data_IF_347136105913
#
_entry.id   IF_347136105913
#
_cell.length_a   1.000
_cell.length_b   1.000
_cell.length_c   1.000
_cell.angle_alpha   90.00
_cell.angle_beta   90.00
_cell.angle_gamma   90.00
#
_symmetry.space_group_name_H-M   'P 1'
#
loop_
_entity.id
_entity.type
_entity.pdbx_description
1 polymer ?
#
# COMPACT_ATOMS: atom_id res chain seq x y z
N UNK A 1 43.99 12.73 2.23
CA UNK A 1 43.30 13.77 1.19
C UNK A 1 43.96 14.84 1.12
N UNK A 2 43.27 16.01 1.70
CA UNK A 2 43.62 17.21 1.91
C UNK A 2 44.69 17.36 2.23
N UNK A 3 45.44 16.40 3.25
CA UNK A 3 46.92 17.04 3.71
C UNK A 3 47.88 16.79 2.53
N UNK A 4 47.28 15.32 1.53
CA UNK A 4 48.42 14.99 0.65
C UNK A 4 48.48 15.89 -0.07
N UNK A 5 47.33 16.67 -0.68
CA UNK A 5 46.87 17.64 -1.52
C UNK A 5 47.18 19.07 -1.68
N UNK A 6 47.83 19.47 0.05
CA UNK A 6 48.02 20.73 0.56
C UNK A 6 46.86 21.69 0.21
N UNK A 7 45.44 21.20 0.83
CA UNK A 7 44.16 22.16 0.54
C UNK A 7 44.12 23.12 0.93
N UNK A 8 43.99 24.03 0.68
CA UNK A 8 43.38 25.13 1.28
C UNK A 8 41.91 25.68 0.81
N UNK A 9 40.92 25.65 2.24
CA UNK A 9 39.53 25.82 2.37
C UNK A 9 39.28 27.21 2.47
N UNK A 10 38.89 27.59 2.16
CA UNK A 10 37.92 29.46 2.48
C UNK A 10 36.74 28.45 2.63
N UNK A 11 36.07 29.01 3.73
CA UNK A 11 34.65 28.69 3.91
C UNK A 11 34.10 30.19 3.43
N UNK A 12 34.44 31.15 4.12
CA UNK A 12 33.68 32.36 3.75
C UNK A 12 33.53 32.62 1.75
N UNK A 13 33.89 32.72 1.34
CA UNK A 13 34.47 32.36 -0.53
C UNK A 13 33.72 30.92 -0.75
N UNK A 14 33.76 29.89 0.40
CA UNK A 14 33.46 28.35 -0.48
C UNK A 14 34.15 27.55 -1.86
N UNK A 15 35.39 28.51 -1.67
CA UNK A 15 36.55 27.99 -2.37
C UNK A 15 37.47 26.79 -1.86
N UNK A 16 38.26 25.44 -2.79
CA UNK A 16 38.82 24.73 -2.33
C UNK A 16 39.75 24.72 -3.23
N UNK A 17 40.91 25.35 -2.47
CA UNK A 17 42.08 25.17 -3.55
C UNK A 17 43.25 24.21 -3.72
N UNK A 18 43.68 23.41 -4.71
CA UNK A 18 44.18 22.13 -4.40
C UNK A 18 45.80 22.09 -4.73
N UNK A 19 46.85 22.08 -4.00
CA UNK A 19 48.39 22.75 -4.96
C UNK A 19 48.88 20.78 -4.48
N UNK A 20 48.80 20.43 -5.35
CA UNK A 20 49.42 19.00 -5.35
C UNK A 20 51.02 19.09 -6.34
N UNK A 21 52.24 18.49 -5.40
CA UNK A 21 53.44 18.57 -5.62
C UNK A 21 53.20 18.14 -7.20
N UNK A 22 53.82 19.07 -7.98
CA UNK A 22 54.12 18.95 -9.73
C UNK A 22 52.80 18.67 -10.33
N UNK A 23 51.87 19.56 -9.83
CA UNK A 23 50.44 19.42 -10.58
C UNK A 23 49.87 20.73 -10.61
N UNK A 24 49.57 21.55 -11.72
CA UNK A 24 48.90 22.47 -11.76
C UNK A 24 47.83 23.12 -10.35
N UNK A 25 47.63 24.49 -9.89
CA UNK A 25 46.36 24.35 -8.82
C UNK A 25 45.21 24.37 -9.30
N UNK A 26 44.48 23.45 -8.76
CA UNK A 26 42.85 22.90 -9.10
C UNK A 26 42.44 24.24 -7.89
N UNK A 27 41.02 25.31 -8.41
CA UNK A 27 40.34 25.42 -7.79
C UNK A 27 38.88 25.22 -7.70
N UNK A 28 37.66 25.03 -6.55
CA UNK A 28 36.98 24.18 -6.72
C UNK A 28 36.01 25.56 -5.93
N UNK A 29 35.31 26.12 -7.04
CA UNK A 29 34.13 27.28 -6.31
C UNK A 29 33.10 26.19 -5.93
N UNK A 30 32.48 26.56 -4.68
CA UNK A 30 31.32 25.46 -4.14
C UNK A 30 30.35 26.75 -4.53
N UNK A 31 28.97 26.46 -5.36
CA UNK A 31 27.89 27.05 -5.26
C UNK A 31 27.39 28.17 -4.02
N UNK A 32 26.85 29.04 -4.28
CA UNK A 32 26.29 30.01 -3.25
C UNK A 32 24.79 29.18 -3.57
N UNK A 33 24.35 28.62 -3.17
CA UNK A 33 23.00 28.59 -2.64
C UNK A 33 22.65 29.74 -1.38
N UNK A 34 21.99 30.63 -1.96
CA UNK A 34 21.34 31.34 -1.25
C UNK A 34 20.16 30.48 -0.23
N UNK A 35 20.90 29.84 0.75
CA UNK A 35 19.59 29.29 1.81
C UNK A 35 18.74 30.40 2.20
N UNK A 36 17.37 30.32 2.36
CA UNK A 36 16.49 31.10 2.36
C UNK A 36 17.08 31.57 3.56
N UNK A 37 16.72 32.91 3.89
CA UNK A 37 16.67 33.18 5.81
C UNK A 37 15.70 32.47 6.30
N UNK A 38 14.32 31.88 6.30
CA UNK A 38 13.74 31.29 6.46
C UNK A 38 13.40 29.58 6.68
N UNK A 39 14.84 29.19 6.44
CA UNK A 39 15.26 27.74 6.68
C UNK A 39 16.15 27.70 8.03
N UNK A 40 15.63 26.93 8.61
CA UNK A 40 15.94 26.96 10.39
C UNK A 40 16.47 25.64 10.62
N UNK A 41 17.82 24.95 11.35
CA UNK A 41 17.51 23.84 11.61
C UNK A 41 16.88 23.27 12.42
N UNK A 42 17.04 21.82 12.22
CA UNK A 42 16.27 20.47 12.83
C UNK A 42 16.09 21.07 14.24
N UNK A 43 17.24 21.31 14.90
CA UNK A 43 17.37 21.40 16.62
C UNK A 43 16.66 23.12 16.74
N UNK A 44 16.37 24.25 16.04
CA UNK A 44 15.84 25.40 16.09
C UNK A 44 14.41 25.16 15.73
N UNK A 45 13.94 24.31 14.72
CA UNK A 45 12.86 24.09 14.77
C UNK A 45 12.27 22.87 16.11
N UNK A 46 12.76 22.06 16.14
CA UNK A 46 11.84 21.29 17.56
C UNK A 46 11.88 22.66 19.24
N UNK A 47 13.26 23.81 19.34
CA UNK A 47 13.00 24.40 20.11
C UNK A 47 11.52 25.63 19.67
N UNK A 48 11.26 25.56 18.61
CA UNK A 48 10.26 26.49 18.30
C UNK A 48 8.46 25.57 18.69
N UNK A 49 8.53 23.94 18.25
CA UNK A 49 7.55 23.26 18.38
C UNK A 49 7.42 23.37 19.72
N UNK A 50 8.93 23.31 20.52
CA UNK A 50 8.39 22.67 22.38
C UNK A 50 7.92 24.62 22.64
N UNK A 51 7.97 25.35 21.96
CA UNK A 51 7.45 26.73 22.51
C UNK A 51 6.00 26.63 21.79
N UNK A 52 5.51 26.18 21.31
CA UNK A 52 3.65 25.80 21.06
C UNK A 52 3.89 26.36 19.58
N UNK A 53 4.69 27.26 18.94
CA UNK A 53 4.77 27.32 17.59
C UNK A 53 3.69 26.32 16.55
N UNK A 54 2.75 26.39 15.89
CA UNK A 54 2.47 26.04 15.39
C UNK A 54 3.42 25.74 13.87
N UNK A 55 2.98 24.09 13.23
CA UNK A 55 3.77 23.60 12.68
C UNK A 55 3.11 22.93 11.26
N UNK A 56 3.76 22.96 10.30
CA UNK A 56 3.17 22.26 9.19
C UNK A 56 4.23 21.56 8.37
N UNK A 57 3.77 20.83 7.64
CA UNK A 57 4.16 19.16 7.18
C UNK A 57 4.45 19.38 5.65
N UNK A 58 5.06 20.14 5.27
CA UNK A 58 4.86 21.01 3.07
C UNK A 58 5.60 19.45 3.01
N UNK A 59 4.92 19.03 2.32
CA UNK A 59 5.62 18.19 0.95
C UNK A 59 6.03 18.96 -0.21
N UNK A 60 7.29 18.54 -0.90
CA UNK A 60 7.22 19.47 -2.31
C UNK A 60 6.99 18.67 -3.36
N UNK A 61 5.79 18.47 -3.89
CA UNK A 61 5.62 17.56 -5.20
C UNK A 61 5.78 18.90 -6.23
N UNK A 62 6.58 17.73 -7.22
CA UNK A 62 6.72 18.36 -8.67
C UNK A 62 5.55 18.80 -9.43
N UNK A 63 5.10 19.98 -9.69
CA UNK A 63 3.97 19.95 -10.64
C UNK A 63 4.38 20.31 -11.99
N UNK A 64 5.52 20.15 -12.19
CA UNK A 64 5.59 19.75 -13.58
C UNK A 64 5.63 18.55 -14.05
N UNK A 65 5.49 16.89 -13.70
CA UNK A 65 4.97 16.04 -13.64
C UNK A 65 3.32 16.18 -13.75
N UNK A 66 2.86 16.29 -14.96
CA UNK A 66 1.20 16.29 -15.36
C UNK A 66 1.15 14.73 -14.37
N UNK A 67 -0.31 14.83 -14.24
CA UNK A 67 -1.17 13.32 -13.90
C UNK A 67 -1.17 12.62 -15.03
N UNK A 68 0.18 11.84 -14.79
CA UNK A 68 0.51 10.53 -15.38
C UNK A 68 -1.02 9.52 -16.04
N UNK A 69 -1.73 9.73 -16.86
CA UNK A 69 -2.47 8.94 -17.69
C UNK A 69 -2.82 7.88 -18.23
N UNK A 70 -3.25 7.04 -18.13
CA UNK A 70 -3.74 5.76 -17.98
C UNK A 70 -2.91 5.60 -19.96
N UNK A 71 -3.79 6.69 -21.05
CA UNK A 71 -3.54 6.35 -22.17
C UNK A 71 -1.99 6.46 -22.77
N UNK A 72 -1.06 7.69 -21.48
CA UNK A 72 0.09 8.02 -21.76
C UNK A 72 1.24 6.69 -21.48
N UNK A 73 0.83 5.28 -21.25
CA UNK A 73 1.95 4.50 -20.44
C UNK A 73 2.07 3.23 -21.07
N UNK A 74 2.97 2.99 -22.17
CA UNK A 74 3.00 1.79 -22.94
C UNK A 74 2.51 0.66 -21.98
N UNK A 75 1.65 -0.16 -23.14
CA UNK A 75 1.10 -1.79 -22.23
C UNK A 75 -0.15 -1.54 -21.67
N UNK A 76 -0.22 -0.31 -20.86
CA UNK A 76 -1.18 -0.22 -19.43
C UNK A 76 -2.60 0.41 -20.29
N UNK A 77 -1.84 1.37 -21.26
CA UNK A 77 -3.37 1.70 -21.95
C UNK A 77 -3.97 0.56 -22.85
N UNK A 78 -3.68 -0.60 -23.11
CA UNK A 78 -3.95 -2.31 -23.41
C UNK A 78 -5.33 -2.04 -22.96
N UNK A 79 -5.28 -2.09 -21.17
CA UNK A 79 -5.97 -2.68 -19.97
C UNK A 79 -6.40 -1.72 -19.32
N UNK A 80 -7.76 -0.45 -19.77
CA UNK A 80 -8.14 0.01 -19.19
C UNK A 80 -9.25 -0.25 -17.83
N UNK A 81 -10.07 -1.17 -18.29
CA UNK A 81 -10.64 -2.31 -17.60
C UNK A 81 -10.23 -3.03 -16.53
N UNK A 82 -9.07 -2.98 -15.93
CA UNK A 82 -7.97 -3.34 -15.21
C UNK A 82 -8.42 -2.40 -13.74
N UNK A 83 -8.06 -1.04 -14.14
CA UNK A 83 -7.85 0.33 -13.25
C UNK A 83 -9.06 0.72 -13.12
N UNK A 84 -10.30 0.35 -12.86
CA UNK A 84 -11.53 1.08 -12.82
C UNK A 84 -11.48 2.32 -11.16
N UNK A 85 -12.11 3.01 -11.49
CA UNK A 85 -12.24 4.27 -10.69
C UNK A 85 -12.41 3.35 -9.35
N UNK A 86 -13.52 2.64 -9.24
CA UNK A 86 -14.04 2.05 -8.04
C UNK A 86 -14.39 0.57 -8.39
N UNK A 87 -14.50 -0.54 -7.51
CA UNK A 87 -14.68 -1.81 -7.78
C UNK A 87 -16.29 -1.71 -8.41
N UNK A 88 -15.99 -2.56 -9.26
CA UNK A 88 -17.58 -2.71 -9.80
C UNK A 88 -18.70 -3.60 -9.20
N UNK A 89 -18.29 -3.61 -8.18
CA UNK A 89 -19.86 -4.82 -7.62
C UNK A 89 -19.12 -5.37 -6.60
N UNK A 90 -19.53 -7.02 -6.46
CA UNK A 90 -18.97 -8.17 -5.44
C UNK A 90 -18.24 -8.94 -6.63
N UNK A 91 -17.10 -9.60 -6.34
CA UNK A 91 -16.46 -10.48 -7.04
C UNK A 91 -16.74 -11.75 -7.46
N UNK A 92 -16.65 -12.14 -8.21
CA UNK A 92 -16.92 -13.26 -8.72
C UNK A 92 -16.88 -14.40 -7.98
N UNK A 93 -17.74 -15.23 -8.48
CA UNK A 93 -17.44 -16.60 -7.22
C UNK A 93 -15.70 -17.42 -7.65
N UNK A 94 -15.29 -17.83 -6.95
CA UNK A 94 -14.07 -18.45 -7.35
C UNK A 94 -13.88 -20.01 -6.79
N UNK A 95 -12.73 -20.24 -6.78
CA UNK A 95 -12.78 -22.12 -6.16
C UNK A 95 -12.38 -21.63 -4.94
N UNK A 96 -12.12 -20.51 -4.53
CA UNK A 96 -11.61 -20.03 -2.89
C UNK A 96 -12.87 -19.05 -2.54
N UNK A 97 -12.94 -19.58 -1.30
CA UNK A 97 -13.85 -18.27 -0.61
C UNK A 97 -13.42 -18.50 0.47
N UNK A 98 -13.30 -16.83 1.31
CA UNK A 98 -12.99 -16.92 2.78
C UNK A 98 -13.31 -17.72 3.73
N UNK A 99 -12.75 -18.28 4.63
CA UNK A 99 -13.32 -19.17 5.77
C UNK A 99 -12.81 -18.67 7.02
N UNK A 100 -13.88 -18.59 8.04
CA UNK A 100 -13.70 -18.66 9.38
C UNK A 100 -13.72 -19.51 10.10
N UNK A 101 -12.25 -20.42 10.56
CA UNK A 101 -12.63 -21.41 11.35
C UNK A 101 -12.52 -20.84 12.97
N UNK A 102 -13.07 -21.35 13.84
CA UNK A 102 -13.38 -21.21 15.25
C UNK A 102 -12.88 -22.61 15.91
N UNK A 103 -12.29 -22.13 16.92
CA UNK A 103 -11.63 -23.31 17.90
C UNK A 103 -13.41 -23.54 18.49
N UNK A 104 -13.27 -24.90 18.86
CA UNK A 104 -14.16 -25.89 19.24
C UNK A 104 -14.73 -25.57 20.55
N UNK A 105 -16.14 -25.02 20.76
CA UNK A 105 -16.72 -24.70 21.71
C UNK A 105 -17.13 -23.17 22.14
N UNK A 106 -16.40 -22.28 20.85
CA UNK A 106 -16.17 -21.03 20.88
C UNK A 106 -18.39 -20.56 20.71
N UNK A 107 -18.19 -19.38 21.46
CA UNK A 107 -19.58 -19.10 22.01
C UNK A 107 -19.39 -17.95 20.64
N UNK A 108 -20.64 -17.01 20.29
CA UNK A 108 -20.92 -15.52 19.68
C UNK A 108 -20.29 -14.55 20.50
N UNK A 109 -19.17 -13.72 19.75
CA UNK A 109 -19.13 -12.50 20.92
C UNK A 109 -19.87 -11.18 20.37
N UNK A 110 -20.05 -10.62 21.08
CA UNK A 110 -20.68 -9.09 20.64
C UNK A 110 -20.24 -8.10 21.65
N UNK A 111 -19.19 -6.78 21.15
CA UNK A 111 -19.50 -5.68 22.25
C UNK A 111 -20.65 -4.65 21.46
N UNK A 112 -20.48 -3.93 22.93
CA UNK A 112 -21.17 -2.67 22.31
C UNK A 112 -20.79 -1.80 21.58
N UNK A 113 -21.18 -0.69 20.80
CA UNK A 113 -20.45 0.31 19.57
C UNK A 113 -19.76 0.93 20.60
N UNK A 114 -18.56 1.40 20.07
CA UNK A 114 -17.65 2.67 20.38
C UNK A 114 -17.95 4.06 20.48
N UNK A 115 -18.22 4.70 21.77
CA UNK A 115 -18.19 6.25 21.24
C UNK A 115 -17.62 7.26 20.48
N UNK A 116 -18.17 7.67 19.64
CA UNK A 116 -17.49 8.31 18.42
C UNK A 116 -18.34 10.03 18.49
N UNK A 117 -17.06 10.90 18.05
CA UNK A 117 -17.28 11.98 17.75
C UNK A 117 -18.56 12.49 16.64
N UNK A 118 -18.76 13.57 16.44
CA UNK A 118 -19.96 13.85 15.70
C UNK A 118 -19.15 13.56 13.96
N UNK A 119 -18.17 14.68 14.34
CA UNK A 119 -17.35 14.04 12.48
C UNK A 119 -17.34 12.43 12.13
N UNK A 120 -16.86 12.20 13.50
CA UNK A 120 -16.63 10.56 13.42
C UNK A 120 -18.29 10.12 12.60
N UNK A 121 -19.33 10.35 13.18
CA UNK A 121 -20.33 9.89 13.09
C UNK A 121 -20.97 9.89 11.90
N UNK A 122 -20.65 11.39 11.33
CA UNK A 122 -21.02 11.50 10.02
C UNK A 122 -20.16 10.83 9.15
N UNK A 123 -18.65 10.63 9.37
CA UNK A 123 -17.89 9.98 7.95
C UNK A 123 -18.55 7.77 8.54
N UNK A 124 -19.37 7.97 9.71
CA UNK A 124 -19.07 6.27 9.62
C UNK A 124 -20.95 6.47 8.71
N UNK A 125 -21.67 7.73 8.35
CA UNK A 125 -22.92 7.26 7.67
C UNK A 125 -22.58 7.37 6.06
N UNK A 126 -21.51 7.87 6.07
CA UNK A 126 -21.18 7.97 4.39
C UNK A 126 -20.29 6.87 4.11
N UNK A 127 -19.33 6.16 4.46
CA UNK A 127 -18.62 5.19 4.44
C UNK A 127 -19.54 3.20 4.81
N UNK A 128 -20.61 3.57 5.83
CA UNK A 128 -21.51 2.54 5.63
C UNK A 128 -22.02 2.61 4.24
N UNK A 129 -22.67 3.61 3.47
CA UNK A 129 -23.66 4.17 2.70
C UNK A 129 -22.79 3.50 1.77
N UNK A 130 -21.67 4.00 1.41
CA UNK A 130 -20.74 3.66 0.40
C UNK A 130 -20.32 1.70 0.00
N UNK A 131 -20.24 0.84 1.39
CA UNK A 131 -20.30 -0.78 1.46
C UNK A 131 -21.55 -0.68 1.17
N UNK A 132 -22.84 -0.80 1.51
CA UNK A 132 -24.24 -1.06 1.01
C UNK A 132 -24.58 -0.71 0.09
N UNK A 133 -24.33 0.58 -0.77
CA UNK A 133 -24.41 0.34 -2.25
C UNK A 133 -23.61 -0.06 -3.02
N UNK A 134 -22.43 -0.70 -2.32
CA UNK A 134 -21.31 -1.79 -3.50
C UNK A 134 -21.61 -2.88 -3.17
N UNK A 135 -22.52 -3.28 -2.70
CA UNK A 135 -23.04 -4.31 -1.67
C UNK A 135 -22.42 -5.50 -1.36
N UNK A 136 -21.38 -4.57 -0.40
CA UNK A 136 -20.15 -5.32 0.08
C UNK A 136 -20.54 -5.82 1.76
N UNK A 137 -21.24 -5.13 1.83
CA UNK A 137 -22.23 -5.19 3.47
C UNK A 137 -23.73 -5.31 3.58
N UNK A 138 -24.33 -6.19 4.31
CA UNK A 138 -25.68 -6.31 4.33
C UNK A 138 -25.98 -5.92 5.77
N UNK A 139 -27.62 -5.45 5.96
CA UNK A 139 -27.95 -5.89 7.16
C UNK A 139 -28.34 -7.27 7.84
N UNK A 140 -27.82 -7.02 9.28
CA UNK A 140 -27.40 -8.88 9.83
C UNK A 140 -28.38 -8.71 11.11
N UNK A 141 -28.69 -9.99 11.40
CA UNK A 141 -29.09 -10.46 12.21
C UNK A 141 -28.55 -11.30 13.70
N UNK A 142 -26.95 -11.41 12.85
CA UNK A 142 -26.26 -12.32 13.21
C UNK A 142 -26.30 -11.80 15.60
N UNK A 143 -25.83 -13.36 15.79
CA UNK A 143 -25.07 -12.97 17.50
C UNK A 143 -23.95 -12.63 17.60
N UNK A 144 -22.80 -12.56 16.12
CA UNK A 144 -21.97 -12.06 16.43
C UNK A 144 -21.93 -10.12 16.53
N UNK A 145 -21.19 -9.52 16.60
CA UNK A 145 -21.18 -8.36 16.59
C UNK A 145 -19.51 -7.57 17.26
N UNK A 146 -18.46 -7.37 16.29
CA UNK A 146 -17.51 -6.32 16.71
C UNK A 146 -18.03 -4.51 16.63
N UNK A 147 -17.28 -4.11 17.31
CA UNK A 147 -17.68 -2.67 17.06
C UNK A 147 -16.61 -2.07 16.04
N UNK A 148 -17.23 -1.01 15.69
CA UNK A 148 -16.42 0.38 14.70
C UNK A 148 -15.47 1.08 15.48
N UNK A 149 -14.45 1.14 14.60
CA UNK A 149 -13.30 2.57 15.29
C UNK A 149 -13.11 3.43 13.87
N UNK A 150 -12.43 4.04 14.14
CA UNK A 150 -11.41 5.32 12.73
C UNK A 150 -10.32 5.17 13.35
N UNK A 151 -9.62 4.87 12.14
CA UNK A 151 -8.20 5.74 11.84
C UNK A 151 -7.46 6.34 10.94
N UNK A 152 -6.88 7.23 11.72
CA UNK A 152 -6.27 8.73 10.84
C UNK A 152 -5.44 8.08 10.00
N UNK A 153 -5.37 8.32 8.68
CA UNK A 153 -4.38 8.11 7.58
C UNK A 153 -3.49 8.95 7.52
N UNK A 154 -2.36 9.13 7.08
CA UNK A 154 -1.56 10.17 6.89
C UNK A 154 -1.71 11.24 6.33
N UNK A 155 -2.90 11.38 5.54
CA UNK A 155 -3.41 12.71 4.77
C UNK A 155 -4.80 13.34 5.42
N UNK A 156 -5.03 12.36 7.09
CA UNK A 156 -5.67 13.31 7.56
C UNK A 156 -7.26 12.60 7.13
N UNK A 157 -7.40 11.81 6.61
CA UNK A 157 -8.81 11.38 6.30
C UNK A 157 -8.87 9.93 7.32
N UNK A 158 -10.16 9.72 7.49
CA UNK A 158 -10.32 8.43 8.32
C UNK A 158 -10.82 7.38 7.39
N UNK A 159 -10.37 6.14 8.16
CA UNK A 159 -10.66 4.86 7.54
C UNK A 159 -11.37 4.09 8.73
N UNK A 160 -12.91 3.58 8.31
CA UNK A 160 -13.71 2.83 8.90
C UNK A 160 -12.45 1.45 9.00
N UNK A 161 -13.04 0.56 10.68
CA UNK A 161 -11.90 -0.62 10.38
C UNK A 161 -13.20 -1.06 11.64
N UNK A 162 -13.09 -2.54 11.53
CA UNK A 162 -13.80 -2.85 12.36
C UNK A 162 -12.54 -3.58 13.40
N UNK A 163 -13.36 -4.14 14.43
CA UNK A 163 -12.32 -4.59 15.46
C UNK A 163 -12.34 -6.36 15.72
N UNK A 164 -12.35 -6.36 15.10
CA UNK A 164 -11.93 -8.10 15.18
C UNK A 164 -11.39 -8.56 16.02
N UNK A 165 -10.26 -8.21 17.09
CA UNK A 165 -9.57 -8.53 17.90
C UNK A 165 -10.02 -10.04 18.87
N UNK A 166 -11.06 -9.71 19.06
CA UNK A 166 -12.12 -10.71 20.37
C UNK A 166 -12.53 -12.18 19.15
N UNK A 167 -12.71 -11.82 18.07
CA UNK A 167 -12.72 -12.83 17.08
C UNK A 167 -11.77 -13.38 16.61
N UNK A 168 -10.57 -12.74 16.31
CA UNK A 168 -9.04 -13.29 16.11
C UNK A 168 -8.90 -14.33 17.54
N UNK A 169 -9.01 -13.90 18.17
CA UNK A 169 -8.72 -15.09 19.98
C UNK A 169 -9.34 -16.14 19.44
N UNK A 170 -10.69 -16.05 19.08
CA UNK A 170 -11.51 -17.79 18.98
C UNK A 170 -11.25 -18.04 17.57
N UNK A 171 -10.50 -17.42 16.43
CA UNK A 171 -9.84 -18.16 15.09
C UNK A 171 -9.18 -18.88 15.20
N UNK A 172 -9.07 -20.20 14.52
CA UNK A 172 -7.98 -20.98 14.40
C UNK A 172 -7.19 -20.34 13.13
N UNK A 173 -5.63 -20.14 13.66
CA UNK A 173 -5.08 -19.39 13.58
C UNK A 173 -4.58 -20.19 12.10
N UNK A 174 -4.44 -19.99 10.60
CA UNK A 174 -3.78 -20.43 9.20
C UNK A 174 -2.47 -20.36 9.51
N UNK A 175 -1.88 -21.25 8.53
CA UNK A 175 -0.08 -21.63 8.65
C UNK A 175 0.15 -21.38 7.40
N UNK A 176 -0.39 -20.61 6.70
CA UNK A 176 0.18 -20.40 5.06
C UNK A 176 1.52 -19.61 5.40
N UNK A 177 2.18 -20.62 4.94
CA UNK A 177 3.63 -19.77 4.35
C UNK A 177 3.75 -18.49 3.96
N UNK A 178 4.23 -17.76 4.50
CA UNK A 178 4.36 -16.26 3.73
C UNK A 178 5.93 -16.33 3.36
N UNK A 179 5.98 -15.70 1.98
CA UNK A 179 7.48 -15.82 1.68
C UNK A 179 8.44 -15.17 2.55
N UNK A 180 9.51 -15.31 2.85
CA UNK A 180 10.21 -14.36 3.58
C UNK A 180 10.67 -12.90 2.61
N UNK A 181 10.97 -12.29 3.21
CA UNK A 181 11.37 -10.81 2.20
C UNK A 181 12.50 -10.92 1.52
N UNK A 182 13.76 -11.61 2.22
CA UNK A 182 15.19 -11.70 1.61
C UNK A 182 15.09 -12.74 0.26
N UNK A 183 14.40 -13.97 0.36
CA UNK A 183 14.20 -14.54 -0.76
C UNK A 183 13.48 -14.18 -2.00
N UNK A 184 12.47 -13.27 -1.48
CA UNK A 184 11.72 -12.17 -2.52
C UNK A 184 12.80 -11.48 -3.54
N UNK A 185 13.75 -10.73 -2.40
CA UNK A 185 14.97 -10.15 -3.13
C UNK A 185 15.86 -10.61 -4.23
N UNK A 186 16.30 -11.74 -3.63
CA UNK A 186 17.26 -12.58 -3.96
C UNK A 186 16.77 -12.71 -5.73
N UNK A 187 15.19 -12.86 -5.57
CA UNK A 187 14.22 -13.33 -7.09
C UNK A 187 14.80 -12.27 -8.84
N UNK A 188 15.41 -10.79 -7.71
CA UNK A 188 15.70 -9.71 -8.55
C UNK A 188 16.64 -9.42 -8.74
N UNK A 189 17.37 -10.45 -8.48
CA UNK A 189 18.94 -10.17 -9.19
C UNK A 189 19.31 -9.94 -10.69
N UNK A 190 19.52 -8.68 -11.18
CA UNK A 190 19.84 -8.88 -12.41
C UNK A 190 18.55 -8.48 -13.60
N UNK A 191 17.51 -7.84 -12.72
CA UNK A 191 16.57 -6.97 -13.07
C UNK A 191 16.93 -5.54 -13.29
N UNK A 192 16.60 -5.07 -14.18
CA UNK A 192 16.66 -4.09 -14.76
C UNK A 192 15.68 -2.65 -14.94
N UNK A 193 14.18 -3.51 -14.83
CA UNK A 193 13.32 -2.50 -15.52
C UNK A 193 11.99 -2.92 -14.40
N UNK A 194 11.16 -2.53 -13.77
CA UNK A 194 10.38 -2.74 -12.78
C UNK A 194 8.71 -2.07 -13.26
N UNK A 195 7.95 -2.80 -12.80
CA UNK A 195 6.19 -2.01 -12.40
C UNK A 195 5.83 -3.03 -11.17
N UNK A 196 5.23 -1.64 -10.76
CA UNK A 196 4.58 -2.72 -9.43
C UNK A 196 3.02 -1.76 -9.27
N UNK A 197 2.29 -3.10 -8.98
CA UNK A 197 0.70 -2.95 -9.21
C UNK A 197 0.19 -3.30 -8.01
N UNK A 198 -0.46 -1.98 -7.42
CA UNK A 198 -1.34 -2.47 -5.69
C UNK A 198 -2.89 -2.79 -6.32
N UNK A 199 -3.22 -3.59 -6.09
CA UNK A 199 -4.50 -3.94 -6.00
C UNK A 199 -5.44 -3.08 -4.90
N UNK A 200 -6.48 -3.13 -5.99
CA UNK A 200 -7.84 -1.81 -4.93
C UNK A 200 -8.52 -2.58 -4.37
N UNK A 201 -8.58 -2.27 -3.28
CA UNK A 201 -9.32 -2.52 -1.53
C UNK A 201 -9.12 -4.35 -1.67
N UNK A 202 -8.14 -4.86 -1.80
CA UNK A 202 -7.58 -6.27 -2.82
C UNK A 202 -8.19 -7.00 -1.77
N UNK A 203 -8.49 -6.91 -0.59
CA UNK A 203 -9.50 -7.99 0.20
C UNK A 203 -10.97 -8.00 -0.01
N UNK A 204 -11.11 -6.86 -0.05
CA UNK A 204 -12.76 -6.98 -0.67
C UNK A 204 -13.01 -7.68 -2.13
N UNK A 205 -11.70 -8.36 -2.61
CA UNK A 205 -12.16 -8.45 -3.92
C UNK A 205 -11.99 -10.29 -4.07
N UNK A 206 -11.97 -10.52 -2.61
CA UNK A 206 -12.38 -12.13 -2.58
C UNK A 206 -13.98 -12.57 -1.43
N UNK A 207 -14.74 -13.58 -1.43
CA UNK A 207 -15.93 -13.46 -1.17
C UNK A 207 -15.73 -14.26 0.00
N UNK A 208 -16.21 -13.85 1.40
CA UNK A 208 -17.05 -14.93 2.30
C UNK A 208 -17.68 -15.89 2.31
N UNK A 209 -16.78 -17.22 2.34
CA UNK A 209 -18.20 -18.38 2.34
C UNK A 209 -19.45 -18.30 2.76
N UNK A 210 -20.43 -18.30 2.95
CA UNK A 210 -21.78 -17.97 3.10
C UNK A 210 -22.18 -18.10 4.64
N UNK A 211 -21.55 -19.68 4.93
CA UNK A 211 -22.04 -19.79 6.21
C UNK A 211 -21.26 -19.05 7.37
N UNK A 212 -19.95 -18.20 6.95
CA UNK A 212 -19.27 -17.45 7.95
C UNK A 212 -19.42 -16.06 7.83
N UNK A 213 -20.14 -15.55 6.77
CA UNK A 213 -20.83 -14.35 6.48
C UNK A 213 -21.16 -13.64 8.02
N UNK A 214 -21.93 -14.70 8.78
CA UNK A 214 -22.57 -13.91 9.99
C UNK A 214 -21.35 -14.12 11.16
N UNK A 215 -20.29 -14.17 11.36
CA UNK A 215 -19.13 -13.73 11.93
C UNK A 215 -18.42 -12.67 11.76
N UNK A 216 -18.51 -12.40 10.55
CA UNK A 216 -18.47 -10.75 10.44
C UNK A 216 -18.57 -10.01 10.89
N UNK A 217 -20.31 -10.16 11.53
CA UNK A 217 -21.34 -8.88 11.74
C UNK A 217 -20.57 -8.07 12.66
N UNK A 218 -21.11 -6.77 12.59
CA UNK A 218 -20.08 -5.34 13.01
C UNK A 218 -21.30 -4.48 13.73
N UNK A 219 -21.38 -3.80 14.81
CA UNK A 219 -22.37 -2.73 15.55
C UNK A 219 -22.25 -1.40 15.03
N UNK A 220 -22.69 -0.39 14.84
CA UNK A 220 -22.78 1.06 14.79
C UNK A 220 -23.54 1.44 15.45
N UNK A 221 -23.81 2.85 15.69
CA UNK A 221 -24.86 3.07 15.84
C UNK A 221 -26.28 3.58 15.04
N UNK A 222 -25.78 3.12 14.06
CA UNK A 222 -26.75 3.08 12.69
C UNK A 222 -27.49 1.40 12.05
N UNK A 223 -26.67 0.73 12.66
CA UNK A 223 -27.67 -0.31 12.38
C UNK A 223 -26.12 -1.80 12.87
N UNK A 224 -27.00 -2.88 12.51
CA UNK A 224 -25.72 -3.72 12.66
C UNK A 224 -26.04 -4.75 11.37
N UNK A 225 -24.71 -5.00 10.76
CA UNK A 225 -24.18 -4.99 9.32
C UNK A 225 -23.31 -6.19 9.49
N UNK A 226 -23.19 -7.17 8.08
CA UNK A 226 -22.15 -8.06 8.06
C UNK A 226 -21.92 -7.98 6.60
N UNK A 227 -20.16 -8.31 6.73
CA UNK A 227 -19.96 -8.70 5.04
C UNK A 227 -20.08 -9.54 4.57
N UNK A 228 -19.91 -9.96 3.43
CA UNK A 228 -20.22 -10.57 2.27
C UNK A 228 -18.89 -10.64 1.57
N UNK A 229 -17.77 -9.92 1.70
CA UNK A 229 -16.53 -10.15 0.77
C UNK A 229 -15.16 -9.92 2.35
N UNK A 230 -14.25 -10.22 2.05
CA UNK A 230 -13.23 -10.54 3.09
C UNK A 230 -12.93 -8.91 3.69
N UNK A 231 -13.01 -8.36 4.42
CA UNK A 231 -12.68 -7.26 5.56
C UNK A 231 -11.21 -7.11 5.78
N UNK A 232 -11.12 -6.11 6.21
CA UNK A 232 -9.71 -5.89 6.86
C UNK A 232 -9.66 -6.04 8.38
N UNK A 233 -8.65 -6.46 9.00
CA UNK A 233 -8.69 -7.00 10.01
C UNK A 233 -9.00 -8.49 10.91
N UNK A 234 -8.82 -9.31 9.84
CA UNK A 234 -9.38 -10.55 10.45
C UNK A 234 -7.86 -11.23 10.16
N UNK A 235 -7.59 -12.06 10.87
CA UNK A 235 -6.55 -13.13 11.39
C UNK A 235 -5.67 -13.35 10.27
N UNK A 236 -6.70 -14.03 9.34
CA UNK A 236 -6.31 -14.95 8.15
C UNK A 236 -6.78 -14.67 7.17
N UNK A 237 -6.56 -13.19 6.68
CA UNK A 237 -6.93 -12.48 5.76
C UNK A 237 -5.89 -12.43 4.67
N UNK A 238 -4.75 -12.18 5.57
CA UNK A 238 -3.30 -12.31 4.56
C UNK A 238 -3.31 -13.21 3.81
N UNK A 239 -3.46 -14.32 4.78
CA UNK A 239 -3.31 -15.80 4.22
C UNK A 239 -3.81 -16.37 3.04
N UNK A 240 -5.16 -16.03 3.32
CA UNK A 240 -6.58 -16.37 1.95
C UNK A 240 -6.08 -16.03 0.77
N UNK A 241 -5.92 -14.54 1.32
CA UNK A 241 -5.53 -13.70 0.04
C UNK A 241 -3.93 -13.63 -1.14
N UNK A 242 -2.73 -14.30 0.03
CA UNK A 242 -1.34 -14.34 -0.63
C UNK A 242 -2.01 -16.07 -1.53
N UNK A 243 -3.15 -16.88 -0.75
CA UNK A 243 -3.49 -18.14 -1.47
C UNK A 243 -3.87 -18.19 -2.73
N UNK A 244 -4.65 -17.02 -2.81
CA UNK A 244 -5.78 -16.47 -4.34
C UNK A 244 -4.40 -16.19 -5.47
N UNK A 245 -4.08 -15.00 -4.87
CA UNK A 245 -2.66 -14.36 -5.53
C UNK A 245 -1.82 -15.34 -6.14
N UNK A 246 -1.45 -16.25 -5.14
CA UNK A 246 -0.34 -17.60 -5.66
C UNK A 246 -0.75 -18.73 -7.09
N UNK A 247 -2.07 -19.02 -6.93
CA UNK A 247 -3.02 -19.39 -7.57
C UNK A 247 -3.54 -18.77 -9.25
N UNK A 248 -3.20 -17.14 -9.01
CA UNK A 248 -3.83 -16.69 -10.15
C UNK A 248 -2.15 -16.64 -11.14
N UNK A 249 -1.14 -16.45 -10.13
CA UNK A 249 0.18 -15.96 -10.55
C UNK A 249 0.76 -17.49 -10.84
N UNK A 250 0.57 -18.07 -10.56
CA UNK A 250 1.25 -19.90 -10.27
C UNK A 250 2.47 -19.42 -11.45
N UNK A 251 2.24 -19.34 -12.84
CA UNK A 251 2.76 -19.91 -14.12
C UNK A 251 3.85 -18.74 -14.14
N UNK A 252 3.99 -17.59 -13.52
CA UNK A 252 4.72 -16.72 -13.62
C UNK A 252 5.66 -16.17 -12.00
N UNK A 253 5.35 -16.74 -11.45
CA UNK A 253 6.12 -16.78 -9.78
C UNK A 253 7.31 -17.32 -10.32
N UNK A 254 8.33 -17.00 -9.36
CA UNK A 254 9.53 -16.91 -9.67
C UNK A 254 10.50 -17.16 -10.92
N UNK A 255 9.35 -16.13 -11.34
CA UNK A 255 10.43 -16.09 -13.29
C UNK A 255 10.07 -14.46 -12.96
N UNK A 256 8.97 -13.84 -13.24
CA UNK A 256 9.26 -12.36 -13.21
C UNK A 256 8.03 -11.39 -12.58
N UNK A 257 7.35 -12.22 -11.77
CA UNK A 257 6.70 -11.77 -10.71
C UNK A 257 7.01 -12.40 -9.50
N UNK A 258 7.15 -10.63 -8.29
CA UNK A 258 6.86 -11.25 -7.12
C UNK A 258 5.11 -11.08 -6.98
N UNK A 259 4.89 -11.78 -5.84
CA UNK A 259 3.45 -11.31 -4.92
C UNK A 259 3.67 -11.36 -3.38
N UNK A 260 2.76 -10.10 -3.05
CA UNK A 260 3.27 -10.01 -1.81
C UNK A 260 1.82 -8.80 -1.27
N UNK A 261 1.05 -9.92 -0.71
CA UNK A 261 -0.55 -9.58 -0.32
C UNK A 261 -1.05 -8.71 -1.71
N UNK A 262 -1.35 -7.46 -1.54
CA UNK A 262 -2.10 -6.58 -2.17
C UNK A 262 -0.74 -5.82 -3.46
N UNK A 263 0.39 -6.05 -3.24
CA UNK A 263 1.84 -5.46 -3.69
C UNK A 263 1.69 -6.69 -5.03
N UNK A 264 1.99 -6.82 -6.06
CA UNK A 264 2.52 -7.13 -7.67
C UNK A 264 3.57 -6.63 -8.02
N UNK A 265 4.93 -6.93 -8.25
CA UNK A 265 5.91 -6.80 -8.48
C UNK A 265 6.41 -7.24 -10.21
N UNK A 266 6.45 -6.57 -10.71
CA UNK A 266 6.77 -7.28 -12.20
C UNK A 266 8.26 -6.64 -12.68
N UNK A 267 9.29 -7.53 -12.98
CA UNK A 267 10.98 -7.05 -13.13
C UNK A 267 11.01 -7.74 -14.29
N UNK A 268 12.33 -7.39 -14.77
CA UNK A 268 12.49 -8.04 -16.23
C UNK A 268 14.16 -7.35 -16.29
N UNK A 269 15.04 -7.97 -17.00
CA UNK A 269 16.33 -7.91 -17.29
C UNK A 269 16.41 -6.80 -18.40
N UNK A 270 15.06 -6.53 -19.52
CA UNK A 270 15.16 -5.36 -20.88
C UNK A 270 13.77 -5.03 -20.84
N UNK A 271 13.63 -4.12 -21.24
CA UNK A 271 12.23 -3.18 -21.59
C UNK A 271 11.49 -3.82 -22.49
N UNK A 272 12.18 -5.03 -23.55
CA UNK A 272 11.68 -5.53 -24.59
C UNK A 272 10.71 -6.95 -23.83
N UNK A 273 11.59 -7.51 -23.16
CA UNK A 273 10.75 -8.47 -22.24
C UNK A 273 9.77 -8.00 -21.15
N UNK A 274 9.85 -7.16 -20.57
CA UNK A 274 9.24 -6.01 -19.60
C UNK A 274 7.42 -5.82 -20.53
N UNK A 275 7.64 -5.76 -21.30
CA UNK A 275 6.38 -5.48 -21.99
C UNK A 275 5.70 -6.31 -22.21
N UNK A 276 6.17 -7.86 -22.77
CA UNK A 276 5.98 -8.78 -22.93
C UNK A 276 5.55 -9.80 -20.96
N UNK A 277 6.06 -9.41 -20.42
CA UNK A 277 5.66 -9.93 -18.80
C UNK A 277 4.97 -8.95 -18.35
N UNK A 278 4.62 -7.53 -18.39
CA UNK A 278 3.46 -6.91 -18.24
C UNK A 278 2.36 -6.55 -18.65
N UNK A 279 2.38 -6.97 -20.23
CA UNK A 279 1.28 -7.56 -21.21
C UNK A 279 0.27 -8.78 -20.18
N UNK A 280 1.51 -10.07 -19.71
CA UNK A 280 0.78 -11.18 -19.51
C UNK A 280 -0.13 -10.81 -18.39
N UNK A 281 0.60 -10.23 -17.19
CA UNK A 281 0.07 -9.67 -15.89
C UNK A 281 -1.19 -8.99 -15.84
N UNK A 282 -1.10 -7.91 -16.72
CA UNK A 282 -2.37 -7.24 -17.34
C UNK A 282 -3.59 -8.12 -17.48
N UNK A 283 -3.12 -8.90 -18.65
CA UNK A 283 -3.91 -10.03 -19.02
C UNK A 283 -4.68 -11.12 -17.99
N UNK A 284 -3.81 -11.29 -16.95
CA UNK A 284 -4.41 -12.32 -15.96
C UNK A 284 -5.20 -11.90 -14.67
N UNK A 285 -4.44 -10.18 -14.77
CA UNK A 285 -5.32 -9.57 -13.94
C UNK A 285 -6.88 -9.34 -14.29
N UNK A 286 -7.21 -9.21 -15.64
CA UNK A 286 -8.06 -9.09 -16.43
C UNK A 286 -9.02 -10.49 -16.57
N UNK A 287 -8.54 -11.59 -16.69
CA UNK A 287 -9.16 -12.90 -16.75
C UNK A 287 -9.61 -13.68 -15.60
N UNK A 288 -8.83 -13.31 -14.13
CA UNK A 288 -9.19 -13.32 -12.83
C UNK A 288 -9.80 -12.08 -12.25
N UNK A 289 -10.38 -11.10 -12.73
CA UNK A 289 -11.46 -10.43 -12.89
C UNK A 289 -11.30 -9.43 -11.03
N UNK A 290 -9.43 -9.32 -11.37
CA UNK A 290 -8.79 -8.77 -9.99
C UNK A 290 -8.22 -6.94 -11.15
N UNK A 291 -8.79 -5.82 -9.65
CA UNK A 291 -8.77 -4.70 -10.00
C UNK A 291 -7.82 -3.71 -9.46
N UNK A 292 -6.74 -3.29 -10.29
CA UNK A 292 -5.59 -2.25 -9.67
C UNK A 292 -6.50 -0.95 -9.48
N UNK A 293 -5.46 -0.26 -8.67
CA UNK A 293 -5.48 0.98 -8.19
C UNK A 293 -4.53 2.23 -9.47
N UNK A 294 -4.77 2.61 -10.37
CA UNK A 294 -3.92 3.01 -10.60
C UNK A 294 -2.95 4.00 -10.01
N UNK A 295 -3.54 4.63 -9.45
CA UNK A 295 -3.08 6.24 -8.81
C UNK A 295 -1.78 5.42 -7.80
N UNK A 296 -1.63 4.35 -7.36
CA UNK A 296 -0.72 3.77 -6.47
C UNK A 296 0.57 2.66 -7.20
N UNK A 297 0.12 2.69 -8.36
CA UNK A 297 0.98 1.44 -9.59
C UNK A 297 1.94 2.53 -9.86
N UNK A 298 3.05 1.56 -10.01
CA UNK A 298 4.22 2.82 -10.53
C UNK A 298 4.71 1.80 -11.63
N UNK A 299 4.89 2.65 -12.92
CA UNK A 299 5.24 1.10 -14.55
C UNK A 299 6.72 1.81 -14.80
N UNK A 300 7.48 1.10 -15.54
CA UNK A 300 8.86 1.45 -16.25
C UNK A 300 9.86 2.06 -15.19
N UNK A 301 10.28 1.47 -14.00
CA UNK A 301 10.65 2.13 -13.12
C UNK A 301 12.44 0.95 -13.27
N UNK A 302 13.32 1.69 -12.97
CA UNK A 302 15.17 1.24 -13.07
C UNK A 302 14.92 1.10 -11.57
N UNK A 303 14.15 1.90 -10.59
CA UNK A 303 14.10 1.79 -9.17
C UNK A 303 13.06 1.91 -8.76
N UNK A 304 12.62 0.78 -7.70
CA UNK A 304 11.19 0.87 -7.14
C UNK A 304 11.36 0.65 -5.79
N UNK A 305 10.31 0.91 -4.91
CA UNK A 305 10.03 0.98 -3.82
C UNK A 305 9.32 -0.19 -3.36
N UNK A 306 9.74 -1.29 -3.10
CA UNK A 306 9.09 -2.14 -2.57
C UNK A 306 9.47 -2.97 -1.18
N UNK A 307 8.44 -3.28 -0.33
CA UNK A 307 8.45 -3.57 1.00
C UNK A 307 9.81 -2.81 1.67
N UNK A 308 9.25 -1.92 1.62
CA UNK A 308 9.97 -0.49 2.94
C UNK A 308 11.94 -0.22 2.32
N UNK A 309 11.97 -1.52 0.67
CA UNK A 309 13.34 -1.14 0.48
C UNK A 309 13.47 -0.49 -0.65
N UNK A 310 14.60 -0.05 -1.59
CA UNK A 310 14.99 0.38 -2.79
C UNK A 310 15.64 -0.30 -3.56
N UNK A 311 14.73 -1.14 -4.61
CA UNK A 311 15.67 -1.95 -5.91
C UNK A 311 16.23 -1.18 -6.84
#
# INVERSE_FOLDING_TARGET
>A
FLEAHRAMIDCFWKVVVLRSPGKPEVTFQGERDVIPSCLISAVAARKLLNKGCQTYLAHVVDARKGDVRIEDIPVVNEFPDVFPDELPGLPPVREIDFSIELLSGSMPISQAPSRMAPAELKELKTQLQELVDKGFIRPSMSPWGAPVLFVKKKDGTMRLCIDYRKLNQVTVKNKYPLPRIDDLFDQLRGASVFSKIDLRSGYHQLRIRDSDVAKTAFRSRYGHYEFVVMPFGLTNAPAAFMDLMNRVFSPYLDRFVIVFIDDILVYSKSEKEHVKHLRLILRTLRNAQLFAKFSKCEFWLDKVGFLGHVV
#
